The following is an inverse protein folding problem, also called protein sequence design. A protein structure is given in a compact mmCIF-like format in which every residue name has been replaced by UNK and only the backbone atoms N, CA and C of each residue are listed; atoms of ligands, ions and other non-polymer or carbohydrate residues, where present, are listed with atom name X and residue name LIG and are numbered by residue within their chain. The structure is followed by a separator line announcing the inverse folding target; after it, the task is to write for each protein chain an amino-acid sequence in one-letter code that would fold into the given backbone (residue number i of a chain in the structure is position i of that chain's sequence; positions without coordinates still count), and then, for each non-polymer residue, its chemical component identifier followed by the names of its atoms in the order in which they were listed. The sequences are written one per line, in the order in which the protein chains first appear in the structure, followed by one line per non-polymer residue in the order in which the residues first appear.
data_IF_602310291601
#
_entry.id   IF_602310291601
#
_cell.length_a   1.000
_cell.length_b   1.000
_cell.length_c   1.000
_cell.angle_alpha   90.00
_cell.angle_beta   90.00
_cell.angle_gamma   90.00
#
_symmetry.space_group_name_H-M   'P 1'
#
loop_
_entity.id
_entity.type
_entity.pdbx_description
1 polymer ?
2 polymer ?
#
# COMPACT_ATOMS: atom_id res chain seq x y z
N UNK A 1 -18.97 8.57 15.42
CA UNK A 1 -20.41 8.67 15.80
C UNK A 1 -21.36 8.74 14.59
N UNK A 2 -21.19 9.77 13.76
CA UNK A 2 -22.01 9.95 12.58
C UNK A 2 -21.35 9.14 11.48
N UNK A 3 -21.70 7.86 11.37
CA UNK A 3 -21.06 7.01 10.38
C UNK A 3 -21.33 7.34 8.90
N UNK A 4 -20.25 7.56 8.17
CA UNK A 4 -20.30 7.86 6.74
C UNK A 4 -19.96 6.55 6.03
N UNK A 5 -20.66 6.26 4.93
CA UNK A 5 -20.40 5.03 4.21
C UNK A 5 -20.32 5.23 2.71
N UNK A 6 -19.26 4.68 2.14
CA UNK A 6 -19.05 4.80 0.71
C UNK A 6 -19.35 3.50 -0.04
N UNK A 7 -19.66 3.65 -1.33
CA UNK A 7 -19.97 2.52 -2.19
C UNK A 7 -19.79 2.92 -3.67
N UNK A 8 -19.09 2.08 -4.46
CA UNK A 8 -18.48 0.82 -4.02
C UNK A 8 -17.19 1.07 -3.21
N UNK A 9 -16.52 0.01 -2.80
CA UNK A 9 -15.26 0.16 -2.09
C UNK A 9 -14.23 0.47 -3.18
N UNK A 10 -14.37 -0.19 -4.32
CA UNK A 10 -13.48 -0.02 -5.46
C UNK A 10 -14.23 -0.33 -6.76
N UNK A 11 -14.22 0.61 -7.70
CA UNK A 11 -14.92 0.46 -8.97
C UNK A 11 -13.97 0.61 -10.13
N UNK A 12 -14.19 -0.19 -11.18
CA UNK A 12 -13.37 -0.16 -12.40
C UNK A 12 -14.06 0.64 -13.50
N UNK A 13 -13.39 1.69 -13.96
CA UNK A 13 -13.95 2.51 -15.00
C UNK A 13 -13.06 2.54 -16.23
N UNK A 14 -13.66 2.95 -17.35
CA UNK A 14 -12.96 3.05 -18.63
C UNK A 14 -12.68 4.53 -18.89
N UNK A 15 -11.49 4.84 -19.38
CA UNK A 15 -11.10 6.23 -19.67
C UNK A 15 -12.23 6.92 -20.44
N UNK A 16 -12.62 8.10 -19.98
CA UNK A 16 -13.69 8.83 -20.63
C UNK A 16 -15.07 8.19 -20.52
N UNK A 17 -15.59 8.16 -19.29
CA UNK A 17 -16.93 7.64 -19.00
C UNK A 17 -17.38 8.25 -17.66
N UNK A 18 -18.62 8.76 -17.64
CA UNK A 18 -19.19 9.36 -16.43
C UNK A 18 -19.37 8.31 -15.35
N UNK A 19 -18.71 8.49 -14.21
CA UNK A 19 -18.84 7.53 -13.12
C UNK A 19 -19.48 8.16 -11.87
N UNK A 20 -20.16 7.35 -11.07
CA UNK A 20 -20.83 7.83 -9.84
C UNK A 20 -20.48 7.07 -8.56
N UNK A 21 -19.83 7.76 -7.61
CA UNK A 21 -19.44 7.17 -6.32
C UNK A 21 -20.49 7.54 -5.26
N UNK A 22 -20.70 6.66 -4.28
CA UNK A 22 -21.69 6.92 -3.25
C UNK A 22 -21.22 7.18 -1.85
N UNK A 23 -22.09 7.84 -1.10
CA UNK A 23 -21.84 8.18 0.29
C UNK A 23 -23.19 8.38 0.99
N UNK A 24 -23.33 7.80 2.19
CA UNK A 24 -24.55 7.96 2.97
C UNK A 24 -24.20 8.21 4.41
N UNK A 25 -24.65 9.34 4.95
CA UNK A 25 -24.41 9.67 6.34
C UNK A 25 -25.25 8.73 7.22
N UNK A 26 -24.86 8.59 8.49
CA UNK A 26 -25.60 7.74 9.44
C UNK A 26 -26.85 8.49 9.89
N UNK A 27 -26.67 9.77 10.15
CA UNK A 27 -27.74 10.67 10.56
C UNK A 27 -27.67 11.88 9.59
N UNK A 28 -28.74 12.67 9.50
CA UNK A 28 -28.76 13.84 8.61
C UNK A 28 -27.58 14.76 8.91
N UNK A 29 -26.82 15.09 7.88
CA UNK A 29 -25.64 15.92 8.05
C UNK A 29 -25.76 17.21 7.27
N UNK A 30 -26.99 17.52 6.85
CA UNK A 30 -27.32 18.72 6.08
C UNK A 30 -26.26 19.33 5.18
N UNK A 31 -26.08 18.79 3.98
CA UNK A 31 -25.15 19.40 3.03
C UNK A 31 -23.72 19.66 3.57
N UNK A 32 -23.27 18.88 4.54
CA UNK A 32 -21.94 19.12 5.06
C UNK A 32 -20.82 18.21 4.57
N UNK A 33 -21.19 17.17 3.83
CA UNK A 33 -20.24 16.23 3.27
C UNK A 33 -19.34 16.86 2.21
N UNK A 34 -18.03 16.81 2.41
CA UNK A 34 -17.07 17.31 1.44
C UNK A 34 -16.35 16.12 0.80
N UNK A 35 -15.67 16.36 -0.32
CA UNK A 35 -14.96 15.29 -1.04
C UNK A 35 -13.46 15.55 -1.21
N UNK A 36 -12.66 14.49 -1.08
CA UNK A 36 -11.22 14.58 -1.19
C UNK A 36 -10.68 13.59 -2.19
N UNK A 37 -9.76 14.04 -3.03
CA UNK A 37 -9.10 13.20 -4.02
C UNK A 37 -7.67 12.99 -3.55
N UNK A 38 -7.21 11.74 -3.55
CA UNK A 38 -5.87 11.42 -3.09
C UNK A 38 -5.16 10.36 -3.91
N UNK A 39 -4.05 10.74 -4.51
CA UNK A 39 -3.26 9.79 -5.27
C UNK A 39 -2.30 9.17 -4.27
N UNK A 40 -1.91 7.90 -4.48
CA UNK A 40 -1.00 7.13 -3.60
C UNK A 40 0.08 7.92 -2.84
N UNK A 41 0.94 8.62 -3.57
CA UNK A 41 2.01 9.39 -2.95
C UNK A 41 1.48 10.63 -2.20
N UNK A 42 0.44 11.25 -2.74
CA UNK A 42 -0.11 12.47 -2.15
C UNK A 42 -0.98 12.33 -0.92
N UNK A 43 -1.18 13.46 -0.27
CA UNK A 43 -2.05 13.55 0.87
C UNK A 43 -3.36 14.02 0.21
N UNK A 44 -4.52 13.80 0.85
CA UNK A 44 -5.81 14.21 0.28
C UNK A 44 -5.91 15.63 -0.29
N UNK A 45 -6.90 15.85 -1.15
CA UNK A 45 -7.12 17.15 -1.79
C UNK A 45 -8.61 17.45 -1.78
N UNK A 46 -8.97 18.67 -1.39
CA UNK A 46 -10.37 19.07 -1.36
C UNK A 46 -10.77 19.50 -2.74
N UNK A 47 -11.75 18.81 -3.28
CA UNK A 47 -12.28 19.08 -4.62
C UNK A 47 -13.68 19.65 -4.47
N UNK A 48 -14.44 19.10 -3.53
CA UNK A 48 -15.83 19.52 -3.27
C UNK A 48 -16.01 19.81 -1.78
N UNK A 49 -16.52 21.00 -1.46
CA UNK A 49 -16.79 21.37 -0.07
C UNK A 49 -18.27 21.72 -0.02
N UNK A 50 -18.82 21.96 1.16
CA UNK A 50 -20.27 22.20 1.23
C UNK A 50 -20.81 20.86 0.73
N UNK A 51 -21.94 20.80 0.03
CA UNK A 51 -22.36 19.48 -0.47
C UNK A 51 -22.01 19.37 -1.94
N UNK A 52 -22.11 20.52 -2.60
CA UNK A 52 -21.85 20.67 -4.03
C UNK A 52 -21.19 22.01 -4.37
N UNK A 53 -19.86 22.08 -4.18
CA UNK A 53 -19.09 23.29 -4.47
C UNK A 53 -17.71 22.92 -5.00
N UNK A 54 -17.48 23.12 -6.30
CA UNK A 54 -16.19 22.80 -6.92
C UNK A 54 -15.05 23.66 -6.40
N UNK A 55 -14.44 23.24 -5.29
CA UNK A 55 -13.35 24.00 -4.69
C UNK A 55 -12.35 24.59 -5.68
N UNK A 56 -11.90 25.79 -5.37
CA UNK A 56 -10.96 26.53 -6.19
C UNK A 56 -9.88 25.70 -6.85
N UNK A 57 -10.00 25.61 -8.17
CA UNK A 57 -9.02 24.86 -8.94
C UNK A 57 -9.46 23.44 -9.26
N UNK A 58 -10.77 23.17 -9.16
CA UNK A 58 -11.26 21.84 -9.49
C UNK A 58 -11.82 21.96 -10.90
N UNK A 59 -11.57 20.94 -11.76
CA UNK A 59 -12.09 21.02 -13.12
C UNK A 59 -13.59 20.84 -13.10
N UNK A 60 -14.27 21.53 -14.01
CA UNK A 60 -15.73 21.48 -14.17
C UNK A 60 -16.20 20.03 -14.33
N UNK A 61 -15.26 19.18 -14.76
CA UNK A 61 -15.41 17.75 -14.97
C UNK A 61 -15.94 17.01 -13.74
N UNK A 62 -15.75 17.61 -12.56
CA UNK A 62 -16.18 17.10 -11.24
C UNK A 62 -17.33 17.93 -10.68
N UNK A 63 -18.46 17.30 -10.35
CA UNK A 63 -19.61 18.02 -9.78
C UNK A 63 -20.20 17.24 -8.58
N UNK A 64 -20.86 17.95 -7.65
CA UNK A 64 -21.44 17.26 -6.51
C UNK A 64 -22.94 17.47 -6.32
N UNK A 65 -23.59 16.64 -5.51
CA UNK A 65 -25.03 16.72 -5.24
C UNK A 65 -25.49 15.81 -4.09
N UNK A 66 -26.36 16.33 -3.24
CA UNK A 66 -26.87 15.54 -2.13
C UNK A 66 -27.51 16.45 -1.10
N UNK A 67 -28.20 15.87 -0.12
CA UNK A 67 -28.86 16.68 0.90
C UNK A 67 -28.79 16.27 2.36
N UNK A 68 -29.45 15.17 2.72
CA UNK A 68 -29.47 14.76 4.11
C UNK A 68 -28.61 13.56 4.47
N UNK A 69 -28.94 12.43 3.87
CA UNK A 69 -28.24 11.21 4.17
C UNK A 69 -27.56 10.60 2.96
N UNK A 70 -27.86 11.10 1.76
CA UNK A 70 -27.26 10.56 0.56
C UNK A 70 -26.52 11.57 -0.33
N UNK A 71 -25.28 11.25 -0.67
CA UNK A 71 -24.44 12.09 -1.48
C UNK A 71 -23.84 11.24 -2.59
N UNK A 72 -23.27 11.89 -3.61
CA UNK A 72 -22.62 11.21 -4.73
C UNK A 72 -21.62 12.17 -5.39
N UNK A 73 -20.48 11.63 -5.80
CA UNK A 73 -19.49 12.44 -6.48
C UNK A 73 -19.53 11.87 -7.86
N UNK A 74 -19.76 12.74 -8.83
CA UNK A 74 -19.83 12.30 -10.20
C UNK A 74 -18.74 12.86 -11.06
N UNK A 75 -17.81 11.99 -11.47
CA UNK A 75 -16.77 12.40 -12.39
C UNK A 75 -17.53 12.24 -13.72
N UNK A 76 -17.72 13.34 -14.44
CA UNK A 76 -18.46 13.32 -15.69
C UNK A 76 -17.77 12.63 -16.84
N UNK A 77 -16.47 12.38 -16.68
CA UNK A 77 -15.67 11.73 -17.72
C UNK A 77 -14.26 11.48 -17.19
N UNK A 78 -13.95 10.22 -16.90
CA UNK A 78 -12.62 9.87 -16.37
C UNK A 78 -11.44 10.23 -17.26
N UNK A 79 -10.26 10.23 -16.67
CA UNK A 79 -9.02 10.56 -17.37
C UNK A 79 -7.81 10.05 -16.56
N UNK A 80 -6.61 10.11 -17.14
CA UNK A 80 -5.40 9.65 -16.45
C UNK A 80 -5.21 10.22 -15.04
N UNK A 81 -5.64 11.46 -14.86
CA UNK A 81 -5.55 12.12 -13.57
C UNK A 81 -6.57 11.52 -12.62
N UNK A 82 -7.84 11.68 -12.99
CA UNK A 82 -8.98 11.19 -12.22
C UNK A 82 -8.85 9.82 -11.56
N UNK A 83 -8.10 8.90 -12.15
CA UNK A 83 -7.94 7.58 -11.54
C UNK A 83 -7.08 7.67 -10.27
N UNK A 84 -7.76 7.67 -9.11
CA UNK A 84 -7.12 7.77 -7.78
C UNK A 84 -8.08 7.31 -6.68
N UNK A 85 -7.87 7.80 -5.46
CA UNK A 85 -8.71 7.43 -4.32
C UNK A 85 -9.60 8.59 -3.88
N UNK A 86 -10.87 8.30 -3.60
CA UNK A 86 -11.82 9.32 -3.15
C UNK A 86 -12.37 8.99 -1.79
N UNK A 87 -12.44 9.99 -0.93
CA UNK A 87 -12.96 9.83 0.41
C UNK A 87 -14.08 10.82 0.62
N UNK A 88 -15.09 10.39 1.36
CA UNK A 88 -16.25 11.23 1.67
C UNK A 88 -16.12 11.69 3.11
N UNK A 89 -16.18 12.99 3.32
CA UNK A 89 -16.03 13.51 4.65
C UNK A 89 -17.28 14.09 5.28
N UNK A 90 -17.06 14.78 6.39
CA UNK A 90 -18.11 15.44 7.14
C UNK A 90 -17.46 16.37 8.15
N UNK A 91 -18.20 17.41 8.52
CA UNK A 91 -17.77 18.40 9.49
C UNK A 91 -18.99 19.23 9.81
N UNK A 92 -19.86 18.61 10.61
CA UNK A 92 -21.11 19.20 11.04
C UNK A 92 -21.42 18.71 12.45
N UNK A 93 -20.61 17.77 12.94
CA UNK A 93 -20.81 17.20 14.26
C UNK A 93 -19.51 16.56 14.78
N UNK A 94 -19.14 16.90 16.01
CA UNK A 94 -17.93 16.33 16.58
C UNK A 94 -18.07 14.88 17.11
N UNK A 95 -17.15 13.98 16.71
CA UNK A 95 -16.02 14.29 15.83
C UNK A 95 -16.40 14.15 14.35
N UNK A 96 -15.65 14.86 13.50
CA UNK A 96 -15.84 14.79 12.07
C UNK A 96 -15.48 13.35 11.73
N UNK A 97 -15.97 12.86 10.60
CA UNK A 97 -15.72 11.49 10.22
C UNK A 97 -15.60 11.35 8.72
N UNK A 98 -14.82 10.36 8.30
CA UNK A 98 -14.59 10.07 6.90
C UNK A 98 -15.13 8.68 6.60
N UNK A 99 -15.37 8.40 5.31
CA UNK A 99 -15.83 7.09 4.90
C UNK A 99 -14.58 6.31 4.55
N UNK A 100 -14.69 4.98 4.48
CA UNK A 100 -13.55 4.12 4.16
C UNK A 100 -12.82 4.52 2.87
N UNK A 101 -13.55 5.13 1.95
CA UNK A 101 -12.96 5.54 0.70
C UNK A 101 -13.27 4.57 -0.43
N UNK A 102 -12.91 4.98 -1.64
CA UNK A 102 -13.13 4.16 -2.81
C UNK A 102 -12.17 4.45 -3.97
N UNK A 103 -11.39 3.43 -4.31
CA UNK A 103 -10.37 3.47 -5.35
C UNK A 103 -10.95 3.45 -6.76
N UNK A 104 -10.25 4.13 -7.67
CA UNK A 104 -10.67 4.20 -9.06
C UNK A 104 -9.60 3.48 -9.91
N UNK A 105 -10.03 2.42 -10.62
CA UNK A 105 -9.14 1.61 -11.44
C UNK A 105 -9.69 1.36 -12.83
N UNK A 106 -8.82 1.48 -13.83
CA UNK A 106 -9.16 1.26 -15.22
C UNK A 106 -9.62 -0.16 -15.55
N UNK A 107 -10.57 -0.29 -16.45
CA UNK A 107 -11.09 -1.59 -16.87
C UNK A 107 -10.45 -2.09 -18.17
N UNK A 108 -10.46 -3.40 -18.34
CA UNK A 108 -9.91 -4.04 -19.52
C UNK A 108 -10.45 -5.46 -19.62
N UNK A 109 -9.86 -6.24 -20.52
CA UNK A 109 -10.29 -7.62 -20.75
C UNK A 109 -9.58 -8.66 -19.90
N UNK A 110 -10.35 -9.60 -19.37
CA UNK A 110 -9.84 -10.70 -18.55
C UNK A 110 -8.49 -11.20 -19.06
N UNK A 111 -7.66 -11.65 -18.13
CA UNK A 111 -6.34 -12.17 -18.49
C UNK A 111 -5.98 -13.29 -17.52
N UNK A 112 -6.05 -14.52 -18.01
CA UNK A 112 -5.69 -15.67 -17.19
C UNK A 112 -4.28 -15.42 -16.66
N UNK A 113 -4.00 -15.78 -15.41
CA UNK A 113 -2.65 -15.56 -14.89
C UNK A 113 -1.67 -16.62 -15.35
N UNK A 114 -0.37 -16.36 -15.17
CA UNK A 114 0.70 -17.30 -15.54
C UNK A 114 1.44 -17.65 -14.27
N UNK A 115 1.32 -18.90 -13.86
CA UNK A 115 1.94 -19.37 -12.62
C UNK A 115 3.28 -20.09 -12.76
N UNK A 116 4.20 -19.74 -11.87
CA UNK A 116 5.53 -20.34 -11.82
C UNK A 116 5.82 -20.70 -10.36
N UNK A 117 6.47 -21.84 -10.13
CA UNK A 117 6.80 -22.24 -8.79
C UNK A 117 8.32 -22.32 -8.68
N UNK A 118 8.83 -21.82 -7.56
CA UNK A 118 10.27 -21.80 -7.32
C UNK A 118 10.64 -22.57 -6.07
N UNK A 119 11.52 -23.57 -6.19
CA UNK A 119 11.91 -24.32 -5.00
C UNK A 119 12.84 -23.41 -4.22
N UNK A 120 12.85 -23.54 -2.88
CA UNK A 120 13.75 -22.66 -2.12
C UNK A 120 15.17 -22.93 -2.58
N UNK A 121 16.07 -21.96 -2.39
CA UNK A 121 17.47 -22.14 -2.80
C UNK A 121 18.23 -22.84 -1.67
N UNK A 122 19.39 -23.41 -1.98
CA UNK A 122 20.11 -24.10 -0.93
C UNK A 122 20.65 -23.20 0.16
N UNK A 123 21.12 -22.01 -0.18
CA UNK A 123 21.63 -21.10 0.83
C UNK A 123 20.57 -20.71 1.84
N UNK A 124 19.33 -20.57 1.38
CA UNK A 124 18.23 -20.21 2.28
C UNK A 124 18.05 -21.39 3.25
N UNK A 125 18.13 -22.60 2.70
CA UNK A 125 17.98 -23.83 3.46
C UNK A 125 18.98 -24.07 4.59
N UNK A 126 20.26 -23.93 4.29
CA UNK A 126 21.33 -24.15 5.26
C UNK A 126 21.17 -23.39 6.60
N UNK A 127 20.53 -22.22 6.54
CA UNK A 127 20.34 -21.37 7.71
C UNK A 127 19.12 -21.68 8.56
N UNK A 128 18.25 -22.56 8.07
CA UNK A 128 17.07 -22.95 8.84
C UNK A 128 15.69 -22.75 8.25
N UNK A 129 15.57 -22.01 7.16
CA UNK A 129 14.26 -21.77 6.55
C UNK A 129 14.05 -22.33 5.16
N UNK A 130 12.82 -22.22 4.66
CA UNK A 130 12.47 -22.73 3.34
C UNK A 130 11.28 -21.98 2.73
N UNK A 131 11.56 -20.91 2.00
CA UNK A 131 10.53 -20.09 1.38
C UNK A 131 10.25 -20.45 -0.07
N UNK A 132 9.12 -21.11 -0.30
CA UNK A 132 8.68 -21.53 -1.64
C UNK A 132 7.73 -20.47 -2.21
N UNK A 133 8.20 -19.71 -3.22
CA UNK A 133 7.42 -18.64 -3.83
C UNK A 133 6.62 -18.95 -5.10
N UNK A 134 5.30 -18.86 -5.01
CA UNK A 134 4.45 -19.09 -6.17
C UNK A 134 4.23 -17.74 -6.87
N UNK A 135 4.29 -17.75 -8.20
CA UNK A 135 4.14 -16.54 -8.98
C UNK A 135 2.99 -16.55 -9.97
N UNK A 136 1.99 -15.69 -9.73
CA UNK A 136 0.84 -15.52 -10.60
C UNK A 136 1.16 -14.23 -11.37
N UNK A 137 1.42 -14.40 -12.66
CA UNK A 137 1.82 -13.31 -13.54
C UNK A 137 0.73 -12.75 -14.44
N UNK A 138 0.69 -11.42 -14.52
CA UNK A 138 -0.25 -10.66 -15.34
C UNK A 138 -1.68 -11.17 -15.53
N UNK A 139 -2.46 -11.14 -14.47
CA UNK A 139 -3.85 -11.57 -14.53
C UNK A 139 -4.77 -10.35 -14.49
N UNK A 140 -6.08 -10.58 -14.50
CA UNK A 140 -7.07 -9.50 -14.47
C UNK A 140 -8.50 -10.05 -14.51
N UNK A 141 -9.37 -9.61 -13.58
CA UNK A 141 -9.17 -8.67 -12.49
C UNK A 141 -8.31 -9.13 -11.32
N UNK A 142 -8.16 -8.23 -10.35
CA UNK A 142 -7.40 -8.42 -9.13
C UNK A 142 -7.80 -9.69 -8.37
N UNK A 143 -9.09 -9.98 -8.38
CA UNK A 143 -9.66 -11.12 -7.69
C UNK A 143 -9.04 -12.45 -8.08
N UNK A 144 -8.09 -12.92 -7.27
CA UNK A 144 -7.39 -14.18 -7.51
C UNK A 144 -7.34 -15.09 -6.29
N UNK A 145 -6.67 -16.24 -6.41
CA UNK A 145 -6.55 -17.20 -5.31
C UNK A 145 -5.43 -18.23 -5.46
N UNK A 146 -4.54 -18.28 -4.46
CA UNK A 146 -3.45 -19.23 -4.44
C UNK A 146 -3.73 -20.22 -3.32
N UNK A 147 -3.66 -21.50 -3.67
CA UNK A 147 -3.94 -22.59 -2.75
C UNK A 147 -2.71 -23.47 -2.59
N UNK A 148 -2.00 -23.32 -1.48
CA UNK A 148 -0.80 -24.13 -1.23
C UNK A 148 -1.18 -25.55 -0.80
N UNK A 149 -0.40 -26.53 -1.25
CA UNK A 149 -0.66 -27.94 -0.94
C UNK A 149 0.62 -28.77 -0.73
N UNK A 150 0.95 -29.11 0.50
CA UNK A 150 2.14 -29.91 0.73
C UNK A 150 1.78 -31.38 0.93
N UNK A 151 2.16 -32.23 -0.01
CA UNK A 151 1.86 -33.66 0.05
C UNK A 151 0.36 -33.84 0.16
N UNK A 152 -0.36 -33.03 -0.61
CA UNK A 152 -1.80 -33.04 -0.64
C UNK A 152 -2.46 -32.46 0.61
N UNK A 153 -1.66 -32.00 1.56
CA UNK A 153 -2.20 -31.41 2.77
C UNK A 153 -2.37 -29.94 2.48
N UNK A 154 -3.52 -29.39 2.85
CA UNK A 154 -3.80 -27.99 2.63
C UNK A 154 -3.21 -27.17 3.79
N UNK A 155 -2.26 -26.30 3.48
CA UNK A 155 -1.63 -25.46 4.51
C UNK A 155 -2.58 -24.41 5.03
N UNK A 156 -2.16 -23.63 6.02
CA UNK A 156 -3.03 -22.59 6.57
C UNK A 156 -2.41 -21.65 7.59
N UNK A 157 -2.31 -20.38 7.22
CA UNK A 157 -1.76 -19.39 8.12
C UNK A 157 -0.24 -19.30 8.08
N UNK A 158 0.38 -20.16 7.26
CA UNK A 158 1.84 -20.24 7.10
C UNK A 158 2.37 -19.74 5.75
N UNK A 159 1.54 -19.00 5.01
CA UNK A 159 1.89 -18.44 3.69
C UNK A 159 1.43 -16.97 3.63
N UNK A 160 2.14 -16.15 2.88
CA UNK A 160 1.82 -14.73 2.78
C UNK A 160 2.02 -14.13 1.41
N UNK A 161 0.92 -13.90 0.69
CA UNK A 161 0.97 -13.29 -0.64
C UNK A 161 1.02 -11.76 -0.62
N UNK A 162 1.44 -11.18 -1.74
CA UNK A 162 1.54 -9.73 -1.88
C UNK A 162 1.23 -9.37 -3.33
N UNK A 163 0.26 -8.50 -3.51
CA UNK A 163 -0.13 -8.10 -4.86
C UNK A 163 0.34 -6.71 -5.23
N UNK A 164 0.59 -6.53 -6.53
CA UNK A 164 1.01 -5.24 -7.05
C UNK A 164 -0.26 -4.51 -7.50
N UNK A 165 -0.09 -3.27 -7.97
CA UNK A 165 -1.22 -2.51 -8.48
C UNK A 165 -1.19 -2.68 -9.98
N UNK A 166 -2.15 -2.08 -10.68
CA UNK A 166 -2.19 -2.22 -12.13
C UNK A 166 -0.96 -1.70 -12.87
N UNK A 167 -0.39 -2.58 -13.68
CA UNK A 167 0.79 -2.28 -14.47
C UNK A 167 0.45 -1.00 -15.25
N UNK A 168 1.35 -0.04 -15.22
CA UNK A 168 1.13 1.22 -15.92
C UNK A 168 0.87 1.02 -17.42
N UNK A 169 1.55 0.02 -18.01
CA UNK A 169 1.42 -0.29 -19.43
C UNK A 169 0.22 -1.18 -19.80
N UNK A 170 0.26 -2.46 -19.44
CA UNK A 170 -0.83 -3.38 -19.78
C UNK A 170 -2.02 -3.41 -18.82
N UNK A 171 -1.97 -2.60 -17.77
CA UNK A 171 -3.03 -2.53 -16.77
C UNK A 171 -3.43 -3.86 -16.14
N UNK A 172 -2.44 -4.65 -15.74
CA UNK A 172 -2.67 -5.94 -15.09
C UNK A 172 -1.96 -6.06 -13.75
N UNK A 173 -2.54 -6.87 -12.87
CA UNK A 173 -2.00 -7.09 -11.54
C UNK A 173 -0.92 -8.17 -11.56
N UNK A 174 -0.53 -8.61 -10.36
CA UNK A 174 0.46 -9.65 -10.16
C UNK A 174 0.47 -9.95 -8.68
N UNK A 175 0.75 -11.20 -8.32
CA UNK A 175 0.75 -11.65 -6.92
C UNK A 175 1.82 -12.70 -6.63
N UNK A 176 2.31 -12.71 -5.39
CA UNK A 176 3.31 -13.69 -4.97
C UNK A 176 2.98 -14.25 -3.59
N UNK A 177 2.59 -15.52 -3.56
CA UNK A 177 2.26 -16.20 -2.31
C UNK A 177 3.51 -16.98 -1.90
N UNK A 178 4.08 -16.61 -0.77
CA UNK A 178 5.28 -17.23 -0.24
C UNK A 178 4.89 -18.19 0.86
N UNK A 179 5.50 -19.37 0.87
CA UNK A 179 5.23 -20.36 1.90
C UNK A 179 6.54 -20.64 2.58
N UNK A 180 6.62 -20.41 3.89
CA UNK A 180 7.86 -20.68 4.60
C UNK A 180 7.75 -21.63 5.80
N UNK A 181 8.71 -22.52 5.88
CA UNK A 181 8.79 -23.50 6.97
C UNK A 181 10.25 -23.85 7.18
N UNK A 182 10.57 -24.27 8.40
CA UNK A 182 11.92 -24.67 8.78
C UNK A 182 12.47 -25.69 7.79
N UNK A 183 13.79 -25.69 7.56
CA UNK A 183 14.44 -26.63 6.62
C UNK A 183 14.19 -28.09 6.94
N UNK A 184 13.68 -28.35 8.17
CA UNK A 184 13.38 -29.70 8.63
C UNK A 184 11.97 -30.07 8.19
N UNK A 185 11.00 -29.26 8.61
CA UNK A 185 9.59 -29.47 8.27
C UNK A 185 9.44 -29.60 6.76
N UNK A 186 10.31 -28.90 6.04
CA UNK A 186 10.37 -28.90 4.58
C UNK A 186 10.77 -30.28 4.10
N UNK A 187 11.98 -30.68 4.46
CA UNK A 187 12.51 -31.98 4.09
C UNK A 187 11.63 -33.17 4.51
N UNK A 188 10.58 -32.94 5.30
CA UNK A 188 9.67 -34.01 5.71
C UNK A 188 8.76 -34.43 4.55
N UNK A 189 8.56 -33.54 3.59
CA UNK A 189 7.70 -33.83 2.45
C UNK A 189 8.45 -33.79 1.13
N UNK A 190 7.79 -34.26 0.07
CA UNK A 190 8.39 -34.27 -1.26
C UNK A 190 7.65 -33.39 -2.27
N UNK A 191 6.32 -33.40 -2.22
CA UNK A 191 5.55 -32.61 -3.18
C UNK A 191 4.97 -31.31 -2.65
N UNK A 192 5.25 -30.24 -3.41
CA UNK A 192 4.79 -28.89 -3.09
C UNK A 192 4.03 -28.37 -4.30
N UNK A 193 2.74 -28.13 -4.11
CA UNK A 193 1.90 -27.63 -5.20
C UNK A 193 1.39 -26.25 -4.93
N UNK A 194 0.90 -25.62 -5.97
CA UNK A 194 0.36 -24.28 -5.90
C UNK A 194 -0.81 -24.24 -6.87
N UNK A 195 -2.02 -24.30 -6.32
CA UNK A 195 -3.24 -24.28 -7.12
C UNK A 195 -3.83 -22.88 -7.21
N UNK A 196 -3.76 -22.30 -8.40
CA UNK A 196 -4.29 -20.97 -8.63
C UNK A 196 -5.66 -21.01 -9.28
N UNK A 197 -6.61 -20.32 -8.65
CA UNK A 197 -7.96 -20.24 -9.16
C UNK A 197 -8.22 -18.76 -9.45
N UNK A 198 -8.58 -18.48 -10.70
CA UNK A 198 -8.89 -17.13 -11.14
C UNK A 198 -10.13 -17.23 -12.01
N UNK A 199 -10.75 -16.10 -12.32
CA UNK A 199 -11.96 -16.11 -13.14
C UNK A 199 -11.64 -16.06 -14.62
N UNK A 200 -10.36 -16.17 -14.96
CA UNK A 200 -9.94 -16.19 -16.34
C UNK A 200 -9.62 -17.63 -16.70
N UNK A 201 -9.31 -18.41 -15.68
CA UNK A 201 -8.97 -19.82 -15.82
C UNK A 201 -10.25 -20.63 -15.92
N UNK A 202 -10.31 -21.55 -16.88
CA UNK A 202 -11.51 -22.40 -17.03
C UNK A 202 -11.64 -23.26 -15.77
N UNK A 203 -10.52 -23.83 -15.35
CA UNK A 203 -10.41 -24.66 -14.15
C UNK A 203 -9.19 -24.09 -13.39
N UNK A 204 -8.85 -24.62 -12.20
CA UNK A 204 -7.69 -24.04 -11.54
C UNK A 204 -6.40 -24.74 -11.94
N UNK A 205 -5.34 -23.98 -12.19
CA UNK A 205 -4.04 -24.56 -12.57
C UNK A 205 -3.21 -24.89 -11.31
N UNK A 206 -2.24 -25.79 -11.45
CA UNK A 206 -1.42 -26.17 -10.31
C UNK A 206 0.04 -26.40 -10.66
N UNK A 207 0.91 -25.56 -10.13
CA UNK A 207 2.33 -25.74 -10.36
C UNK A 207 2.79 -26.61 -9.22
N UNK A 208 3.60 -27.61 -9.51
CA UNK A 208 4.10 -28.48 -8.47
C UNK A 208 5.59 -28.67 -8.63
N UNK A 209 6.24 -29.19 -7.60
CA UNK A 209 7.67 -29.44 -7.65
C UNK A 209 8.07 -30.50 -6.59
N UNK A 210 9.06 -31.33 -6.93
CA UNK A 210 9.50 -32.38 -6.01
C UNK A 210 10.95 -32.20 -5.63
N UNK A 211 11.26 -32.28 -4.34
CA UNK A 211 12.63 -32.15 -3.86
C UNK A 211 13.58 -33.24 -4.41
N UNK A 212 14.48 -32.83 -5.29
CA UNK A 212 15.43 -33.74 -5.90
C UNK A 212 15.32 -33.77 -7.42
N UNK A 213 14.18 -34.26 -7.91
CA UNK A 213 13.91 -34.36 -9.33
C UNK A 213 13.41 -33.05 -9.94
N UNK A 214 13.20 -33.06 -11.25
CA UNK A 214 12.72 -31.87 -11.98
C UNK A 214 12.28 -32.27 -13.40
N UNK B 2 0.42 30.06 0.94
CA UNK B 2 0.19 29.67 2.33
C UNK B 2 0.15 28.14 2.58
N UNK B 3 1.30 27.48 2.41
CA UNK B 3 1.40 26.04 2.64
C UNK B 3 1.93 25.70 4.05
N UNK B 4 1.40 24.62 4.62
CA UNK B 4 1.81 24.17 5.95
C UNK B 4 2.19 22.69 5.91
N UNK B 5 3.48 22.40 5.69
CA UNK B 5 3.98 21.03 5.59
C UNK B 5 4.27 20.36 6.94
N UNK B 6 4.79 19.14 6.87
CA UNK B 6 5.16 18.33 8.04
C UNK B 6 6.39 17.54 7.66
N UNK B 7 7.16 17.04 8.66
CA UNK B 7 8.39 16.25 8.45
C UNK B 7 8.25 14.91 7.68
N UNK B 8 9.35 14.50 7.01
CA UNK B 8 9.38 13.27 6.23
C UNK B 8 8.93 11.95 6.86
N UNK B 9 9.45 11.62 8.04
CA UNK B 9 9.10 10.38 8.75
C UNK B 9 10.01 10.11 9.95
N UNK B 10 9.76 8.98 10.62
CA UNK B 10 10.57 8.53 11.75
C UNK B 10 10.08 7.23 12.40
N UNK B 11 11.02 6.50 12.97
CA UNK B 11 10.75 5.22 13.61
C UNK B 11 11.12 5.22 15.08
N UNK B 12 10.21 4.73 15.91
CA UNK B 12 10.42 4.66 17.36
C UNK B 12 9.74 3.45 18.00
N UNK B 13 10.43 2.84 18.96
CA UNK B 13 9.94 1.67 19.68
C UNK B 13 8.62 2.01 20.36
N UNK B 14 7.87 0.98 20.78
CA UNK B 14 6.57 1.10 21.48
C UNK B 14 6.68 1.81 22.85
N UNK B 15 5.60 2.45 23.28
CA UNK B 15 5.59 3.15 24.55
C UNK B 15 6.52 4.34 24.54
N UNK B 16 6.56 5.06 23.42
CA UNK B 16 7.45 6.19 23.33
C UNK B 16 6.83 7.45 22.72
N UNK B 17 6.76 8.54 23.50
CA UNK B 17 6.20 9.80 23.02
C UNK B 17 6.93 10.30 21.77
N UNK B 18 6.18 11.01 20.92
CA UNK B 18 6.69 11.57 19.69
C UNK B 18 6.11 12.98 19.52
N UNK B 19 6.80 13.84 18.78
CA UNK B 19 6.31 15.20 18.59
C UNK B 19 6.45 15.71 17.15
N UNK B 20 5.35 15.62 16.39
CA UNK B 20 5.28 16.06 15.00
C UNK B 20 5.12 17.58 14.85
N UNK B 21 5.15 18.08 13.62
CA UNK B 21 5.06 19.52 13.39
C UNK B 21 4.29 19.97 12.16
N UNK B 22 3.83 21.22 12.19
CA UNK B 22 3.07 21.83 11.10
C UNK B 22 3.72 23.15 10.63
N UNK B 23 2.98 23.96 9.87
CA UNK B 23 3.55 25.22 9.36
C UNK B 23 2.51 26.35 9.16
N UNK B 24 2.99 27.50 8.69
CA UNK B 24 2.18 28.68 8.38
C UNK B 24 3.01 29.45 7.35
N UNK B 25 2.48 29.54 6.12
CA UNK B 25 3.20 30.21 5.02
C UNK B 25 2.58 31.49 4.44
N UNK B 26 1.91 32.28 5.27
CA UNK B 26 1.36 33.50 4.70
C UNK B 26 0.18 34.23 5.28
N UNK B 27 -0.88 33.53 5.65
CA UNK B 27 -2.06 34.25 6.15
C UNK B 27 -2.03 34.80 7.59
N UNK B 28 -2.05 33.90 8.57
CA UNK B 28 -1.96 34.19 10.01
C UNK B 28 -2.22 32.91 10.81
N UNK B 29 -1.20 32.56 11.61
CA UNK B 29 -1.19 31.38 12.48
C UNK B 29 -1.97 31.76 13.74
N UNK B 30 -3.21 32.20 13.51
CA UNK B 30 -4.14 32.62 14.56
C UNK B 30 -5.49 32.53 13.87
N UNK B 31 -5.46 32.87 12.57
CA UNK B 31 -6.61 32.87 11.68
C UNK B 31 -7.42 31.58 11.73
N UNK B 32 -6.81 30.48 11.29
CA UNK B 32 -7.52 29.21 11.30
C UNK B 32 -7.07 28.26 12.40
N UNK B 33 -7.73 27.12 12.44
CA UNK B 33 -7.43 26.07 13.39
C UNK B 33 -6.75 24.98 12.62
N UNK B 34 -5.85 24.27 13.28
CA UNK B 34 -5.17 23.17 12.62
C UNK B 34 -5.88 21.89 12.99
N UNK B 35 -5.97 20.98 12.03
CA UNK B 35 -6.62 19.70 12.25
C UNK B 35 -5.60 18.58 12.11
N UNK B 36 -5.71 17.55 12.93
CA UNK B 36 -4.80 16.42 12.81
C UNK B 36 -5.65 15.24 12.40
N UNK B 37 -5.13 14.50 11.41
CA UNK B 37 -5.81 13.36 10.83
C UNK B 37 -4.85 12.17 10.72
N UNK B 38 -5.27 11.04 11.27
CA UNK B 38 -4.48 9.82 11.26
C UNK B 38 -4.89 8.83 10.18
N UNK B 39 -4.15 8.79 9.08
CA UNK B 39 -4.49 7.83 8.06
C UNK B 39 -3.61 6.60 8.14
N UNK B 40 -4.20 5.51 8.63
CA UNK B 40 -3.51 4.24 8.74
C UNK B 40 -3.46 3.52 7.39
N UNK B 41 -2.35 2.82 7.12
CA UNK B 41 -2.10 2.06 5.88
C UNK B 41 -3.30 1.26 5.37
N UNK B 42 -3.79 1.66 4.19
CA UNK B 42 -4.95 1.02 3.57
C UNK B 42 -6.20 1.14 4.45
N UNK B 43 -6.55 2.40 4.78
CA UNK B 43 -7.68 2.67 5.64
C UNK B 43 -8.20 4.11 5.44
N UNK B 44 -9.44 4.34 5.87
CA UNK B 44 -10.00 5.67 5.74
C UNK B 44 -9.33 6.65 6.69
N UNK B 45 -9.40 7.93 6.37
CA UNK B 45 -8.80 8.95 7.24
C UNK B 45 -9.50 8.96 8.60
N UNK B 46 -8.77 9.34 9.64
CA UNK B 46 -9.33 9.38 10.99
C UNK B 46 -9.02 10.72 11.62
N UNK B 47 -9.97 11.30 12.36
CA UNK B 47 -9.77 12.62 12.98
C UNK B 47 -9.15 12.59 14.37
N UNK B 48 -8.23 13.53 14.63
CA UNK B 48 -7.57 13.58 15.94
C UNK B 48 -7.91 14.87 16.67
N UNK B 49 -7.68 16.02 16.05
CA UNK B 49 -8.00 17.23 16.77
C UNK B 49 -7.85 18.57 16.06
N UNK B 50 -8.00 19.61 16.87
CA UNK B 50 -7.87 20.97 16.42
C UNK B 50 -7.46 21.84 17.60
N UNK B 51 -6.52 22.74 17.34
CA UNK B 51 -6.03 23.69 18.34
C UNK B 51 -6.14 25.09 17.72
N UNK B 52 -6.54 26.10 18.50
CA UNK B 52 -6.66 27.44 17.95
C UNK B 52 -5.45 28.23 18.36
N UNK B 53 -4.56 28.56 17.38
CA UNK B 53 -3.31 29.32 17.51
C UNK B 53 -3.39 30.74 18.10
N UNK B 54 -4.04 30.86 19.25
CA UNK B 54 -4.21 32.14 19.92
C UNK B 54 -4.57 31.84 21.37
N UNK B 55 -5.81 31.41 21.57
CA UNK B 55 -6.33 31.04 22.88
C UNK B 55 -5.80 29.64 23.22
N UNK B 56 -5.42 28.92 22.15
CA UNK B 56 -4.91 27.58 22.28
C UNK B 56 -6.04 26.58 22.47
N UNK B 57 -7.28 27.05 22.28
CA UNK B 57 -8.49 26.22 22.43
C UNK B 57 -8.33 24.88 21.68
N UNK B 58 -8.50 23.78 22.40
CA UNK B 58 -8.34 22.46 21.80
C UNK B 58 -9.55 21.54 21.86
N UNK B 59 -9.82 20.90 20.72
CA UNK B 59 -10.91 19.95 20.56
C UNK B 59 -10.29 18.65 20.05
N UNK B 60 -10.31 17.63 20.90
CA UNK B 60 -9.76 16.31 20.56
C UNK B 60 -10.86 15.31 20.23
N UNK B 61 -10.53 14.35 19.39
CA UNK B 61 -11.47 13.30 19.09
C UNK B 61 -11.47 12.60 20.43
N UNK B 62 -12.65 12.15 20.83
CA UNK B 62 -12.85 11.50 22.11
C UNK B 62 -12.06 10.20 22.29
N UNK B 63 -11.49 9.70 21.21
CA UNK B 63 -10.70 8.48 21.25
C UNK B 63 -9.22 8.77 21.40
N UNK B 64 -8.81 9.98 21.03
CA UNK B 64 -7.42 10.36 21.14
C UNK B 64 -7.17 11.37 22.27
N UNK B 65 -8.23 11.67 23.02
CA UNK B 65 -8.17 12.64 24.13
C UNK B 65 -7.00 12.44 25.08
N UNK B 66 -6.97 11.25 25.66
CA UNK B 66 -5.96 10.84 26.62
C UNK B 66 -4.66 10.29 26.05
N UNK B 67 -4.52 10.35 24.73
CA UNK B 67 -3.31 9.87 24.08
C UNK B 67 -2.45 11.02 23.51
N UNK B 68 -2.98 11.75 22.54
CA UNK B 68 -2.25 12.84 21.94
C UNK B 68 -2.65 14.17 22.55
N UNK B 69 -1.74 15.14 22.55
CA UNK B 69 -2.06 16.44 23.10
C UNK B 69 -1.59 17.53 22.15
N UNK B 70 -2.55 18.31 21.64
CA UNK B 70 -2.29 19.41 20.72
C UNK B 70 -1.59 20.63 21.35
N UNK B 71 -0.30 20.71 21.11
CA UNK B 71 0.53 21.80 21.60
C UNK B 71 0.50 22.83 20.48
N UNK B 72 1.08 24.01 20.69
CA UNK B 72 1.08 25.01 19.61
C UNK B 72 2.23 26.00 19.69
N UNK B 73 2.28 26.92 18.73
CA UNK B 73 3.29 27.95 18.73
C UNK B 73 2.95 29.18 17.93
N UNK B 74 2.72 30.26 18.67
CA UNK B 74 2.37 31.55 18.12
C UNK B 74 3.68 32.31 17.94
N UNK B 75 4.73 31.83 18.60
CA UNK B 75 6.05 32.43 18.44
C UNK B 75 6.41 31.84 17.08
N UNK B 76 7.07 30.70 17.09
CA UNK B 76 7.35 30.08 15.83
C UNK B 76 5.94 29.65 15.38
N UNK B 77 5.52 30.09 14.19
CA UNK B 77 4.20 29.73 13.68
C UNK B 77 4.07 28.22 13.31
N UNK B 78 4.05 27.37 14.35
CA UNK B 78 3.97 25.93 14.14
C UNK B 78 3.09 25.24 15.17
N UNK B 79 2.44 24.16 14.72
CA UNK B 79 1.56 23.34 15.55
C UNK B 79 2.23 22.00 15.77
N UNK B 80 2.04 21.43 16.96
CA UNK B 80 2.63 20.15 17.29
C UNK B 80 1.60 19.24 17.94
N UNK B 81 1.74 17.94 17.69
CA UNK B 81 0.88 16.96 18.31
C UNK B 81 1.88 16.10 19.07
N UNK B 82 1.40 15.42 20.10
CA UNK B 82 2.30 14.57 20.85
C UNK B 82 1.50 13.35 21.32
N UNK B 83 1.96 12.18 20.88
CA UNK B 83 1.36 10.89 21.21
C UNK B 83 2.19 10.23 22.28
N UNK B 84 1.63 10.13 23.49
CA UNK B 84 2.33 9.53 24.62
C UNK B 84 2.14 8.00 24.67
N UNK B 85 3.25 7.26 24.67
CA UNK B 85 3.28 5.79 24.71
C UNK B 85 2.57 5.06 23.56
N UNK B 86 3.10 5.20 22.35
CA UNK B 86 2.49 4.59 21.16
C UNK B 86 2.81 3.13 20.84
N UNK B 87 1.76 2.38 20.50
CA UNK B 87 1.86 0.96 20.17
C UNK B 87 2.04 0.70 18.68
N UNK B 88 2.29 -0.57 18.33
CA UNK B 88 2.46 -1.00 16.94
C UNK B 88 1.14 -0.88 16.17
N UNK B 89 0.14 -0.34 16.87
CA UNK B 89 -1.20 -0.15 16.32
C UNK B 89 -1.47 1.35 16.31
N UNK B 90 -0.39 2.10 16.15
CA UNK B 90 -0.41 3.57 16.11
C UNK B 90 0.39 4.03 14.90
N UNK B 91 1.07 3.07 14.29
CA UNK B 91 1.94 3.31 13.14
C UNK B 91 1.23 3.62 11.82
N UNK B 92 1.04 4.91 11.54
CA UNK B 92 0.38 5.38 10.33
C UNK B 92 0.77 6.81 10.03
N UNK B 93 0.46 7.28 8.82
CA UNK B 93 0.77 8.64 8.37
C UNK B 93 -0.08 9.68 9.08
N UNK B 94 0.51 10.82 9.42
CA UNK B 94 -0.20 11.89 10.12
C UNK B 94 -0.14 13.21 9.36
N UNK B 95 -1.28 13.88 9.23
CA UNK B 95 -1.36 15.16 8.52
C UNK B 95 -1.88 16.24 9.46
N UNK B 96 -1.74 17.47 9.03
CA UNK B 96 -2.26 18.61 9.77
C UNK B 96 -2.79 19.49 8.65
N UNK B 97 -4.08 19.80 8.70
CA UNK B 97 -4.72 20.59 7.67
C UNK B 97 -5.33 21.90 8.14
N UNK B 98 -4.92 23.01 7.50
CA UNK B 98 -5.43 24.34 7.81
C UNK B 98 -6.90 24.39 7.42
N UNK B 99 -7.76 24.26 8.43
CA UNK B 99 -9.18 24.27 8.19
C UNK B 99 -9.65 25.65 7.76
N UNK B 100 -9.72 25.87 6.44
CA UNK B 100 -10.15 27.17 5.92
C UNK B 100 -11.43 27.64 6.62
N UNK B 101 -12.55 27.03 6.23
CA UNK B 101 -13.84 27.30 6.86
C UNK B 101 -14.03 26.06 7.73
N UNK B 102 -15.27 25.60 7.99
CA UNK B 102 -15.26 24.39 8.82
C UNK B 102 -14.65 23.16 8.15
N UNK B 103 -14.13 23.36 6.92
CA UNK B 103 -13.52 22.31 6.11
C UNK B 103 -12.04 22.52 5.81
N UNK B 104 -11.31 21.40 5.80
CA UNK B 104 -9.87 21.37 5.55
C UNK B 104 -9.55 21.68 4.09
N UNK B 105 -9.14 22.93 3.84
CA UNK B 105 -8.77 23.36 2.50
C UNK B 105 -7.32 22.91 2.18
N UNK B 106 -6.34 23.59 2.76
CA UNK B 106 -4.93 23.24 2.54
C UNK B 106 -4.44 22.21 3.57
N UNK B 107 -3.70 21.22 3.08
CA UNK B 107 -3.13 20.16 3.93
C UNK B 107 -1.61 20.34 4.08
N UNK B 108 -0.87 19.24 4.14
CA UNK B 108 0.57 19.32 4.26
C UNK B 108 1.13 17.93 4.24
N UNK B 109 2.08 17.67 3.35
CA UNK B 109 2.67 16.34 3.19
C UNK B 109 2.72 15.52 4.47
N UNK B 110 2.34 14.26 4.35
CA UNK B 110 2.32 13.36 5.49
C UNK B 110 3.65 12.97 6.08
N UNK B 111 3.65 12.86 7.41
CA UNK B 111 4.81 12.46 8.21
C UNK B 111 4.59 10.99 8.50
N UNK B 112 5.47 10.09 8.05
CA UNK B 112 5.24 8.69 8.35
C UNK B 112 5.84 8.29 9.71
N UNK B 113 5.02 7.62 10.50
CA UNK B 113 5.43 7.19 11.82
C UNK B 113 5.39 5.68 11.87
N UNK B 114 6.57 5.08 11.90
CA UNK B 114 6.65 3.63 11.98
C UNK B 114 6.97 3.33 13.44
N UNK B 115 6.20 2.41 14.02
CA UNK B 115 6.41 2.01 15.40
C UNK B 115 6.88 0.57 15.41
N UNK B 116 8.16 0.36 15.69
CA UNK B 116 8.74 -0.97 15.75
C UNK B 116 9.94 -1.08 16.65
N UNK B 117 9.95 -2.19 17.38
CA UNK B 117 11.00 -2.53 18.32
C UNK B 117 12.00 -3.49 17.67
N UNK B 118 12.21 -3.35 16.38
CA UNK B 118 13.18 -4.22 15.72
C UNK B 118 14.43 -3.39 15.59
N UNK B 119 15.54 -4.08 15.41
CA UNK B 119 16.82 -3.41 15.27
C UNK B 119 17.19 -3.44 13.80
N UNK B 120 17.85 -2.38 13.33
CA UNK B 120 18.30 -2.29 11.95
C UNK B 120 19.13 -3.52 11.58
N UNK B 121 18.78 -4.16 10.46
CA UNK B 121 19.48 -5.35 9.99
C UNK B 121 19.43 -5.41 8.48
N UNK B 122 20.47 -5.98 7.88
CA UNK B 122 20.54 -6.14 6.44
C UNK B 122 19.84 -7.38 5.91
N UNK B 123 19.27 -7.29 4.70
CA UNK B 123 18.54 -8.37 4.03
C UNK B 123 19.42 -9.48 3.48
N UNK B 124 18.77 -10.57 3.09
CA UNK B 124 19.45 -11.74 2.51
C UNK B 124 18.79 -11.99 1.14
N UNK B 125 19.59 -11.97 0.07
CA UNK B 125 19.06 -12.20 -1.28
C UNK B 125 19.20 -13.68 -1.71
N UNK B 126 18.08 -14.30 -2.04
CA UNK B 126 18.08 -15.69 -2.44
C UNK B 126 17.54 -15.79 -3.84
N UNK B 127 18.16 -16.64 -4.67
CA UNK B 127 17.77 -16.85 -6.06
C UNK B 127 16.42 -17.54 -6.32
N UNK B 128 15.60 -16.90 -7.15
CA UNK B 128 14.31 -17.46 -7.55
C UNK B 128 14.63 -18.04 -8.92
N UNK B 129 15.31 -19.18 -8.86
CA UNK B 129 15.78 -19.94 -10.00
C UNK B 129 14.80 -20.25 -11.10
N UNK B 130 15.22 -20.00 -12.35
CA UNK B 130 14.57 -20.17 -13.65
C UNK B 130 13.44 -21.19 -13.74
N UNK B 131 12.25 -20.70 -14.10
CA UNK B 131 11.07 -21.55 -14.24
C UNK B 131 10.74 -21.65 -15.73
N UNK B 132 11.30 -22.69 -16.36
CA UNK B 132 11.12 -22.94 -17.80
C UNK B 132 10.87 -24.43 -18.12
N UNK B 133 10.37 -25.19 -17.14
CA UNK B 133 10.08 -26.61 -17.34
C UNK B 133 9.01 -26.69 -18.44
N UNK B 134 7.75 -26.80 -18.03
CA UNK B 134 6.63 -26.82 -18.97
C UNK B 134 6.41 -25.31 -19.24
N UNK B 135 7.06 -24.50 -18.38
CA UNK B 135 7.03 -23.05 -18.45
C UNK B 135 8.04 -22.53 -19.50
N UNK B 136 8.36 -23.42 -20.45
CA UNK B 136 9.29 -23.15 -21.54
C UNK B 136 8.62 -22.39 -22.69
N UNK B 137 7.38 -21.96 -22.46
CA UNK B 137 6.63 -21.26 -23.48
C UNK B 137 7.10 -19.86 -23.86
N UNK B 138 8.26 -19.77 -24.51
CA UNK B 138 8.77 -18.49 -24.93
C UNK B 138 9.44 -17.68 -23.84
N UNK B 139 8.75 -17.53 -22.71
CA UNK B 139 9.30 -16.79 -21.57
C UNK B 139 9.36 -17.68 -20.33
N UNK B 140 10.38 -17.44 -19.51
CA UNK B 140 10.62 -18.17 -18.27
C UNK B 140 10.80 -17.10 -17.19
N UNK B 141 10.44 -17.41 -15.96
CA UNK B 141 10.56 -16.42 -14.89
C UNK B 141 11.60 -16.74 -13.86
N UNK B 142 12.16 -15.68 -13.28
CA UNK B 142 13.20 -15.76 -12.26
C UNK B 142 13.16 -14.49 -11.44
N UNK B 143 13.74 -14.51 -10.23
CA UNK B 143 13.74 -13.31 -9.42
C UNK B 143 14.68 -13.37 -8.23
N UNK B 144 14.53 -12.40 -7.33
CA UNK B 144 15.34 -12.30 -6.12
C UNK B 144 14.46 -12.13 -4.89
N UNK B 145 14.70 -12.96 -3.86
CA UNK B 145 13.98 -12.90 -2.60
C UNK B 145 14.87 -12.16 -1.61
N UNK B 146 14.49 -10.95 -1.24
CA UNK B 146 15.27 -10.12 -0.31
C UNK B 146 14.66 -10.28 1.08
N UNK B 147 15.09 -11.31 1.81
CA UNK B 147 14.53 -11.62 3.13
C UNK B 147 15.06 -10.89 4.36
N UNK B 148 14.23 -10.92 5.40
CA UNK B 148 14.48 -10.34 6.71
C UNK B 148 15.32 -9.08 6.87
N UNK B 149 14.75 -7.93 6.55
CA UNK B 149 15.49 -6.67 6.67
C UNK B 149 14.68 -5.59 7.40
N UNK B 150 15.37 -4.68 8.07
CA UNK B 150 14.72 -3.57 8.77
C UNK B 150 15.67 -2.39 8.81
N UNK B 151 15.17 -1.19 8.48
CA UNK B 151 13.80 -0.89 8.08
C UNK B 151 13.60 -0.88 6.55
N UNK B 152 12.85 0.10 6.09
CA UNK B 152 12.60 0.25 4.69
C UNK B 152 13.31 1.51 4.28
N UNK B 153 13.56 1.68 2.98
CA UNK B 153 13.20 0.71 1.94
C UNK B 153 14.43 -0.05 1.43
N UNK B 154 14.22 -0.93 0.46
CA UNK B 154 15.30 -1.69 -0.13
C UNK B 154 15.16 -1.81 -1.64
N UNK B 155 15.58 -0.78 -2.35
CA UNK B 155 15.53 -0.73 -3.81
C UNK B 155 16.00 -2.03 -4.49
N UNK B 156 15.47 -2.35 -5.67
CA UNK B 156 15.89 -3.55 -6.42
C UNK B 156 15.92 -3.27 -7.92
N UNK B 157 17.13 -3.20 -8.46
CA UNK B 157 17.35 -2.94 -9.89
C UNK B 157 17.90 -4.19 -10.50
N UNK B 158 17.58 -4.45 -11.77
CA UNK B 158 18.09 -5.62 -12.45
C UNK B 158 19.08 -5.16 -13.51
N UNK B 159 20.33 -5.61 -13.37
CA UNK B 159 21.40 -5.28 -14.31
C UNK B 159 21.74 -3.79 -14.26
N UNK B 160 21.91 -3.26 -13.04
CA UNK B 160 22.24 -1.84 -12.82
C UNK B 160 21.27 -0.86 -13.48
N UNK B 161 20.13 -1.38 -13.90
CA UNK B 161 19.12 -0.56 -14.54
C UNK B 161 19.08 -0.72 -16.05
N UNK B 162 19.81 -1.72 -16.58
CA UNK B 162 19.84 -1.98 -18.02
C UNK B 162 18.50 -2.58 -18.44
N UNK B 163 18.07 -3.57 -17.66
CA UNK B 163 16.80 -4.27 -17.88
C UNK B 163 15.72 -3.64 -17.00
N UNK B 164 14.77 -2.97 -17.65
CA UNK B 164 13.67 -2.31 -16.97
C UNK B 164 12.39 -2.71 -17.64
N UNK B 165 12.29 -3.98 -18.00
CA UNK B 165 11.11 -4.48 -18.68
C UNK B 165 10.71 -5.88 -18.27
N UNK B 166 9.52 -5.98 -17.66
CA UNK B 166 9.02 -7.25 -17.19
C UNK B 166 9.37 -7.45 -15.74
N UNK B 167 10.12 -6.49 -15.19
CA UNK B 167 10.53 -6.52 -13.80
C UNK B 167 9.42 -6.09 -12.82
N UNK B 168 9.20 -6.90 -11.80
CA UNK B 168 8.20 -6.60 -10.79
C UNK B 168 8.94 -6.58 -9.48
N UNK B 169 8.79 -5.51 -8.72
CA UNK B 169 9.44 -5.42 -7.42
C UNK B 169 8.31 -5.32 -6.39
N UNK B 170 7.65 -6.44 -6.16
CA UNK B 170 6.53 -6.55 -5.23
C UNK B 170 6.69 -5.81 -3.90
N UNK B 171 5.57 -5.50 -3.24
CA UNK B 171 5.59 -4.79 -1.96
C UNK B 171 6.07 -5.72 -0.83
N UNK B 172 7.01 -5.21 -0.03
CA UNK B 172 7.56 -5.98 1.08
C UNK B 172 6.50 -6.16 2.14
N UNK B 173 6.46 -7.35 2.74
CA UNK B 173 5.48 -7.64 3.78
C UNK B 173 6.14 -7.85 5.14
N UNK B 174 5.53 -7.30 6.17
CA UNK B 174 6.03 -7.46 7.52
C UNK B 174 5.81 -8.93 7.87
N UNK B 175 6.73 -9.50 8.62
CA UNK B 175 6.55 -10.87 9.00
C UNK B 175 6.31 -10.90 10.51
N UNK B 176 5.99 -12.10 11.02
CA UNK B 176 5.75 -12.30 12.46
C UNK B 176 6.98 -11.85 13.26
N UNK B 177 8.10 -11.79 12.54
CA UNK B 177 9.41 -11.40 13.07
C UNK B 177 9.63 -9.91 13.19
N UNK B 178 8.81 -9.11 12.53
CA UNK B 178 9.02 -7.68 12.58
C UNK B 178 10.03 -7.26 11.51
N UNK B 179 10.62 -8.26 10.86
CA UNK B 179 11.56 -8.05 9.78
C UNK B 179 10.74 -8.18 8.49
N UNK B 180 11.02 -7.34 7.50
CA UNK B 180 10.30 -7.38 6.22
C UNK B 180 10.87 -8.39 5.24
N UNK B 181 10.07 -8.67 4.22
CA UNK B 181 10.44 -9.57 3.16
C UNK B 181 9.93 -8.96 1.86
N UNK B 182 10.82 -8.80 0.88
CA UNK B 182 10.45 -8.24 -0.42
C UNK B 182 10.72 -9.33 -1.45
N UNK B 183 10.36 -9.08 -2.71
CA UNK B 183 10.59 -10.05 -3.78
C UNK B 183 10.42 -9.40 -5.13
N UNK B 184 11.43 -9.53 -5.98
CA UNK B 184 11.39 -8.94 -7.32
C UNK B 184 11.48 -10.02 -8.40
N UNK B 185 10.58 -9.98 -9.37
CA UNK B 185 10.52 -10.98 -10.43
C UNK B 185 10.51 -10.39 -11.84
N UNK B 186 11.39 -10.89 -12.71
CA UNK B 186 11.42 -10.41 -14.08
C UNK B 186 11.22 -11.59 -15.04
N UNK B 187 10.15 -11.54 -15.83
CA UNK B 187 9.87 -12.58 -16.82
C UNK B 187 10.77 -12.30 -18.02
N UNK B 188 11.42 -13.35 -18.55
CA UNK B 188 12.38 -13.18 -19.63
C UNK B 188 12.58 -14.44 -20.48
N UNK B 189 12.55 -14.30 -21.82
CA UNK B 189 12.71 -15.33 -22.86
C UNK B 189 13.46 -16.63 -22.54
N UNK B 190 12.69 -17.71 -22.51
CA UNK B 190 13.15 -19.07 -22.24
C UNK B 190 14.50 -19.35 -22.92
N UNK B 191 14.63 -18.81 -24.13
CA UNK B 191 15.84 -18.93 -24.92
C UNK B 191 16.99 -18.19 -24.22
N UNK B 192 16.86 -16.86 -24.11
CA UNK B 192 17.86 -15.98 -23.50
C UNK B 192 18.54 -16.48 -22.25
N UNK B 193 17.89 -17.41 -21.55
CA UNK B 193 18.47 -18.00 -20.34
C UNK B 193 19.72 -18.79 -20.77
N UNK B 194 20.76 -18.05 -21.11
CA UNK B 194 22.02 -18.62 -21.57
C UNK B 194 22.54 -17.64 -22.61
N UNK B 195 21.59 -17.20 -23.44
CA UNK B 195 21.86 -16.25 -24.49
C UNK B 195 22.22 -14.91 -23.80
N UNK B 196 21.84 -14.79 -22.53
CA UNK B 196 22.09 -13.59 -21.72
C UNK B 196 22.17 -13.87 -20.22
N UNK B 197 22.79 -12.94 -19.49
CA UNK B 197 22.99 -13.05 -18.04
C UNK B 197 22.15 -12.10 -17.17
N UNK B 198 21.52 -12.66 -16.14
CA UNK B 198 20.68 -11.85 -15.29
C UNK B 198 21.24 -11.70 -13.90
N UNK B 199 21.23 -10.46 -13.42
CA UNK B 199 21.77 -10.10 -12.11
C UNK B 199 20.87 -9.10 -11.39
N UNK B 200 20.50 -9.39 -10.15
CA UNK B 200 19.68 -8.45 -9.43
C UNK B 200 20.53 -7.64 -8.51
N UNK B 201 20.10 -6.41 -8.28
CA UNK B 201 20.82 -5.47 -7.44
C UNK B 201 19.98 -5.01 -6.26
N UNK B 202 20.15 -5.69 -5.13
CA UNK B 202 19.45 -5.30 -3.92
C UNK B 202 20.30 -4.24 -3.25
N UNK B 203 19.66 -3.35 -2.50
CA UNK B 203 20.39 -2.28 -1.86
C UNK B 203 19.62 -1.69 -0.69
N UNK B 204 19.72 -2.31 0.48
CA UNK B 204 19.05 -1.78 1.66
C UNK B 204 20.07 -0.78 2.19
N UNK B 205 19.69 0.48 2.31
CA UNK B 205 20.64 1.52 2.75
C UNK B 205 21.01 1.66 4.24
N UNK B 206 20.01 1.62 5.16
CA UNK B 206 20.29 1.75 6.60
C UNK B 206 21.37 0.79 7.09
N UNK B 207 21.16 -0.51 6.85
CA UNK B 207 22.13 -1.51 7.26
C UNK B 207 23.40 -1.32 6.42
N UNK B 208 23.24 -0.61 5.31
CA UNK B 208 24.30 -0.34 4.36
C UNK B 208 24.63 -1.57 3.54
N UNK B 209 23.58 -2.24 3.09
CA UNK B 209 23.68 -3.45 2.28
C UNK B 209 23.56 -3.09 0.81
N UNK B 210 24.33 -3.80 -0.01
CA UNK B 210 24.34 -3.58 -1.44
C UNK B 210 24.88 -4.84 -2.12
N UNK B 211 24.10 -5.92 -2.03
CA UNK B 211 24.47 -7.20 -2.64
C UNK B 211 24.08 -7.19 -4.12
N UNK B 212 24.76 -8.03 -4.91
CA UNK B 212 24.54 -8.15 -6.35
C UNK B 212 24.41 -9.59 -6.79
N UNK B 213 23.46 -10.33 -6.22
CA UNK B 213 23.26 -11.75 -6.57
C UNK B 213 22.93 -11.92 -8.04
N UNK B 214 23.42 -13.00 -8.61
CA UNK B 214 23.20 -13.34 -10.00
C UNK B 214 22.36 -14.61 -10.08
N UNK B 215 21.17 -14.51 -10.69
CA UNK B 215 20.32 -15.69 -10.81
C UNK B 215 20.43 -16.37 -12.17
N UNK B 216 20.66 -17.67 -12.13
CA UNK B 216 20.79 -18.45 -13.34
C UNK B 216 20.13 -19.82 -13.20
N UNK B 217 19.80 -20.44 -14.33
CA UNK B 217 19.16 -21.75 -14.39
C UNK B 217 19.59 -22.72 -13.32
N UNK B 218 18.63 -23.48 -12.80
CA UNK B 218 18.93 -24.47 -11.80
C UNK B 218 19.39 -25.75 -12.47
N UNK B 219 20.31 -26.43 -11.79
CA UNK B 219 20.87 -27.71 -12.22
C UNK B 219 19.96 -28.89 -11.80
N UNK B 220 18.66 -28.77 -12.12
CA UNK B 220 17.65 -29.79 -11.80
C UNK B 220 17.42 -30.11 -10.31
#
# INVERSE_FOLDING_TARGET
NIVMTQSPKSMYVSIGERVTLSCKASENVDTYVSWYQQKPEQSPKLLIYGASNRYTGVPDRFTGSGSATDFTLTISSVQAEDLADYHCGQSYNYPFTFGSGTKLEIKRTVAAPSVFIFPPSDEQLKSGTASVVCLLNNFYPREAKVQWKVDNALQSGNSQESVTEQDSKDSTYSLSSTLTLSKADYEKHKVYACEVTHQGLSSPVTKSFNRGEC
XVQLQQPGADLVMPGAPVKLSCLASGYIFTSSWINWVKQRPGRGLEWIGRIDPSDGEVHYNQDFKDKATLTVDKSSSTAYIQLNSLTSEDSAVYYCARGFLPWFADWGQGTLVTVSAASTKGPSVFPLAPSSKSTSGGTAALGCLVKDYFPEPVTVSWNSGALTSGVHTFPAVLQSSGLYSLSSVVTVPSSSLGTQTYICNVNHKPSNTKVDKKVEPKSC
#
